data_IF_742976186496
#
_entry.id   IF_742976186496
#
_cell.length_a   1.000
_cell.length_b   1.000
_cell.length_c   1.000
_cell.angle_alpha   90.00
_cell.angle_beta   90.00
_cell.angle_gamma   90.00
#
_symmetry.space_group_name_H-M   'P 1'
#
loop_
_entity.id
_entity.type
_entity.pdbx_description
1 polymer ?
#
# COMPACT_ATOMS: atom_id res chain seq x y z
N UNK A 1 -21.49 -8.13 -13.50
CA UNK A 1 -21.91 -7.94 -11.91
C UNK A 1 -23.53 -8.71 -12.01
N UNK A 2 -23.63 -9.17 -10.63
CA UNK A 2 -25.12 -9.93 -10.18
C UNK A 2 -25.87 -9.47 -8.76
N UNK A 3 -27.14 -8.93 -9.18
CA UNK A 3 -27.91 -8.74 -7.31
C UNK A 3 -27.89 -9.92 -7.41
N UNK A 4 -27.87 -10.59 -5.82
CA UNK A 4 -27.76 -11.77 -5.03
C UNK A 4 -29.03 -11.35 -4.11
N UNK A 5 -30.14 -11.46 -4.54
CA UNK A 5 -31.34 -11.27 -3.46
C UNK A 5 -30.94 -11.96 -2.36
N UNK A 6 -31.24 -11.03 -1.10
CA UNK A 6 -30.99 -11.95 0.22
C UNK A 6 -29.33 -12.06 0.62
N UNK A 7 -28.82 -12.87 -0.07
CA UNK A 7 -27.28 -12.23 0.05
C UNK A 7 -26.47 -11.02 0.41
N UNK A 8 -27.25 -9.79 -0.44
CA UNK A 8 -26.86 -8.73 -0.83
C UNK A 8 -27.35 -7.71 0.90
N UNK A 9 -28.21 -8.37 1.77
CA UNK A 9 -29.00 -7.93 2.87
C UNK A 9 -27.68 -7.84 3.86
N UNK A 10 -26.67 -8.44 3.86
CA UNK A 10 -26.03 -9.14 5.00
C UNK A 10 -24.22 -7.87 4.82
N UNK A 11 -24.72 -7.77 6.02
CA UNK A 11 -23.43 -6.44 6.14
C UNK A 11 -22.35 -6.78 6.48
N UNK A 12 -21.38 -6.81 6.56
CA UNK A 12 -19.65 -6.57 6.19
C UNK A 12 -19.32 -6.84 7.93
N UNK A 13 -18.32 -7.27 8.08
CA UNK A 13 -17.41 -7.12 9.35
C UNK A 13 -16.28 -7.82 8.66
N UNK A 14 -14.77 -7.38 9.07
CA UNK A 14 -13.20 -7.49 8.97
C UNK A 14 -13.48 -8.99 10.06
N UNK A 15 -13.89 -9.01 11.19
CA UNK A 15 -13.27 -10.28 11.97
C UNK A 15 -14.61 -11.53 11.71
N UNK A 16 -15.85 -11.64 10.35
CA UNK A 16 -15.92 -12.83 10.11
C UNK A 16 -15.28 -13.59 8.48
N UNK A 17 -15.27 -14.82 8.79
CA UNK A 17 -14.67 -15.60 7.44
C UNK A 17 -16.09 -16.38 7.36
N UNK A 18 -16.14 -15.70 6.07
CA UNK A 18 -17.19 -16.64 4.84
C UNK A 18 -16.77 -16.69 3.70
N UNK A 19 -17.31 -17.84 3.29
CA UNK A 19 -17.15 -17.57 1.46
C UNK A 19 -18.58 -18.11 1.16
N UNK A 20 -18.64 -17.00 -0.38
CA UNK A 20 -19.81 -17.27 -1.30
C UNK A 20 -19.41 -17.65 -1.94
N UNK A 21 -20.41 -18.45 -2.46
CA UNK A 21 -19.84 -19.02 -4.17
C UNK A 21 -20.87 -19.75 -4.88
N UNK A 22 -20.70 -19.67 -6.26
CA UNK A 22 -21.99 -20.23 -6.85
C UNK A 22 -21.87 -21.68 -7.33
N UNK A 23 -22.75 -22.85 -6.75
CA UNK A 23 -22.66 -23.85 -6.69
C UNK A 23 -23.17 -24.29 -8.34
N UNK A 24 -22.55 -24.77 -8.82
CA UNK A 24 -22.71 -25.25 -10.38
C UNK A 24 -23.69 -26.96 -10.50
N UNK A 25 -23.86 -27.66 -9.62
CA UNK A 25 -24.34 -28.73 -8.99
C UNK A 25 -25.73 -28.33 -8.49
N UNK A 26 -26.15 -27.49 -7.75
CA UNK A 26 -27.04 -27.13 -7.08
C UNK A 26 -27.34 -25.88 -7.99
N UNK A 27 -27.23 -25.38 -8.76
CA UNK A 27 -27.33 -24.14 -9.78
C UNK A 27 -27.76 -22.91 -8.82
N UNK A 28 -27.14 -22.58 -7.27
CA UNK A 28 -27.82 -21.53 -6.36
C UNK A 28 -26.36 -21.19 -5.60
N UNK A 29 -26.12 -19.63 -5.19
CA UNK A 29 -25.18 -18.89 -4.53
C UNK A 29 -25.77 -19.73 -3.13
N UNK A 30 -24.17 -20.25 -2.68
CA UNK A 30 -24.14 -20.88 -1.23
C UNK A 30 -23.20 -19.64 -0.47
N UNK A 31 -23.56 -19.48 0.92
CA UNK A 31 -22.89 -18.80 1.91
C UNK A 31 -22.62 -19.85 2.27
N UNK A 32 -21.35 -19.97 3.20
CA UNK A 32 -21.05 -20.21 4.09
C UNK A 32 -20.10 -19.71 5.24
N UNK A 33 -20.14 -19.89 6.46
CA UNK A 33 -19.45 -19.00 7.67
C UNK A 33 -18.54 -20.12 7.98
N UNK A 34 -17.35 -20.16 8.90
CA UNK A 34 -16.67 -20.33 9.91
C UNK A 34 -16.98 -20.33 11.20
N UNK A 35 -17.70 -18.85 11.32
CA UNK A 35 -17.93 -17.93 12.70
C UNK A 35 -18.95 -18.39 13.19
N UNK A 36 -18.96 -19.28 14.29
CA UNK A 36 -20.57 -18.82 15.20
C UNK A 36 -21.37 -17.75 15.60
N UNK A 37 -22.45 -18.11 15.23
CA UNK A 37 -23.61 -16.60 15.57
C UNK A 37 -24.44 -17.21 16.78
N UNK A 38 -24.70 -16.00 17.40
CA UNK A 38 -25.32 -16.27 19.06
C UNK A 38 -26.88 -16.12 17.86
N UNK A 39 -27.98 -17.03 18.69
CA UNK A 39 -29.27 -16.90 18.15
C UNK A 39 -29.83 -15.39 18.49
N UNK A 40 -30.37 -14.46 17.48
CA UNK A 40 -31.25 -13.41 17.78
C UNK A 40 -29.84 -12.06 17.32
N UNK A 41 -28.34 -12.92 16.93
CA UNK A 41 -27.12 -11.96 16.59
C UNK A 41 -27.55 -11.49 15.45
N UNK A 42 -26.86 -10.47 14.89
CA UNK A 42 -26.83 -10.26 12.99
C UNK A 42 -25.68 -10.88 12.67
N UNK A 43 -26.13 -11.80 11.50
CA UNK A 43 -25.12 -12.58 10.58
C UNK A 43 -24.37 -11.53 10.02
N UNK A 44 -23.30 -11.35 9.67
CA UNK A 44 -22.10 -10.66 9.07
C UNK A 44 -21.59 -11.28 8.15
N UNK A 45 -20.61 -11.07 6.86
CA UNK A 45 -20.25 -11.39 5.68
C UNK A 45 -19.05 -10.82 5.73
N UNK A 46 -18.07 -11.46 4.95
CA UNK A 46 -16.82 -10.80 4.74
C UNK A 46 -17.04 -10.49 3.13
N UNK A 47 -16.73 -9.19 2.92
CA UNK A 47 -17.22 -8.82 1.37
C UNK A 47 -15.77 -8.98 0.59
N UNK A 48 -14.53 -9.76 0.93
CA UNK A 48 -13.31 -9.82 0.45
C UNK A 48 -12.12 -8.56 1.13
N UNK A 49 -11.19 -9.06 0.52
CA UNK A 49 -9.99 -8.37 1.49
C UNK A 49 -9.72 -6.73 0.67
N UNK A 50 -10.91 -5.82 0.95
CA UNK A 50 -11.17 -5.14 0.84
C UNK A 50 -10.44 -3.49 1.60
N UNK A 51 -10.06 -2.86 1.45
CA UNK A 51 -9.72 -1.28 2.43
C UNK A 51 -10.72 -0.55 2.67
N UNK A 52 -10.80 -0.05 3.46
CA UNK A 52 -11.54 1.02 4.08
C UNK A 52 -11.73 2.27 2.94
N UNK A 53 -10.66 2.65 2.35
CA UNK A 53 -10.67 3.69 0.93
C UNK A 53 -11.69 3.05 0.27
N UNK A 54 -11.73 1.64 -0.33
CA UNK A 54 -12.45 0.89 -1.06
C UNK A 54 -14.14 0.81 -0.42
N UNK A 55 -13.97 0.65 0.69
CA UNK A 55 -15.34 0.84 1.55
C UNK A 55 -16.04 1.93 1.89
N UNK A 56 -15.29 2.98 1.45
CA UNK A 56 -16.11 3.79 1.38
C UNK A 56 -16.79 4.59 0.22
N UNK A 57 -16.05 4.41 -0.88
CA UNK A 57 -16.44 4.50 -2.08
C UNK A 57 -17.08 3.84 -2.72
N UNK A 58 -17.17 2.82 -2.52
CA UNK A 58 -17.84 1.43 -3.44
C UNK A 58 -18.73 1.32 -2.43
N UNK A 59 -18.91 1.01 -1.04
CA UNK A 59 -19.99 1.16 -0.33
C UNK A 59 -20.45 1.85 0.98
N UNK A 60 -20.08 2.85 0.80
CA UNK A 60 -20.47 3.83 1.54
C UNK A 60 -20.28 4.28 2.90
N UNK A 61 -19.16 3.16 3.97
CA UNK A 61 -18.60 3.01 5.14
C UNK A 61 -17.30 2.59 5.37
N UNK A 62 -16.99 3.25 6.71
CA UNK A 62 -16.09 3.17 6.97
C UNK A 62 -16.04 2.13 8.08
N UNK A 63 -14.96 0.68 8.41
CA UNK A 63 -15.35 -0.40 9.23
C UNK A 63 -14.98 0.36 11.03
N UNK A 64 -15.48 -0.21 11.71
CA UNK A 64 -15.49 0.23 12.63
C UNK A 64 -14.34 -0.06 13.89
N UNK A 65 -13.67 -1.66 13.38
CA UNK A 65 -12.95 -2.04 14.25
C UNK A 65 -11.48 -2.11 12.97
N UNK A 66 -10.26 -2.21 13.60
CA UNK A 66 -9.36 -2.73 12.64
C UNK A 66 -9.11 -3.23 11.23
N UNK A 67 -9.36 -2.31 10.24
CA UNK A 67 -9.03 -3.34 8.91
C UNK A 67 -7.71 -3.70 8.53
N UNK A 68 -7.60 -5.10 8.74
CA UNK A 68 -5.96 -5.43 8.15
C UNK A 68 -5.52 -5.22 6.59
N UNK A 69 -6.62 -4.89 5.54
CA UNK A 69 -6.31 -4.63 4.39
C UNK A 69 -6.32 -2.66 4.23
N UNK A 70 -6.14 -2.49 5.39
CA UNK A 70 -6.05 -0.95 5.42
C UNK A 70 -4.58 -0.59 4.78
N UNK A 71 -4.58 0.40 3.84
CA UNK A 71 -3.25 0.71 3.17
C UNK A 71 -3.64 2.22 3.24
N UNK A 72 -2.30 3.51 2.99
CA UNK A 72 -2.09 4.45 1.66
C UNK A 72 -1.53 4.39 0.99
N UNK A 73 -2.55 3.96 0.18
CA UNK A 73 -2.03 3.50 -1.58
C UNK A 73 -1.61 4.65 -2.07
N UNK A 74 -0.62 4.85 -3.43
CA UNK A 74 0.29 5.63 -3.66
C UNK A 74 0.20 5.50 -5.58
N UNK A 75 -0.43 6.04 -6.28
CA UNK A 75 -0.14 6.15 -7.68
C UNK A 75 1.27 6.33 -7.95
N UNK A 76 2.64 5.72 -8.89
CA UNK A 76 4.06 5.86 -9.45
C UNK A 76 4.00 7.07 -9.92
N UNK A 77 3.90 7.57 -10.10
CA UNK A 77 3.67 9.08 -11.36
C UNK A 77 3.68 10.39 -10.10
N UNK A 78 3.24 9.71 -9.15
CA UNK A 78 3.06 10.70 -8.09
C UNK A 78 4.80 10.31 -7.04
N UNK A 79 5.06 9.38 -6.90
CA UNK A 79 5.89 8.86 -6.42
C UNK A 79 7.32 9.38 -6.73
N UNK A 80 7.09 8.92 -8.28
CA UNK A 80 8.50 9.58 -9.05
C UNK A 80 8.75 11.06 -9.40
N UNK A 81 7.56 11.86 -9.11
CA UNK A 81 7.02 12.90 -9.41
C UNK A 81 7.59 13.80 -7.80
N UNK A 82 7.89 13.14 -6.72
CA UNK A 82 8.13 13.49 -5.45
C UNK A 82 9.81 12.76 -5.52
N UNK A 83 10.03 11.87 -6.22
CA UNK A 83 11.20 11.73 -6.32
C UNK A 83 12.06 12.75 -6.98
N UNK A 84 11.76 13.15 -8.17
CA UNK A 84 12.63 14.09 -8.58
C UNK A 84 12.18 15.51 -8.49
N UNK A 85 11.39 15.65 -7.22
CA UNK A 85 11.55 16.98 -6.52
C UNK A 85 12.34 17.29 -5.08
N UNK A 86 12.50 15.66 -4.79
CA UNK A 86 13.07 15.59 -2.95
C UNK A 86 14.88 15.76 -3.62
N UNK A 87 14.95 15.37 -4.70
CA UNK A 87 16.45 15.01 -5.20
C UNK A 87 16.93 16.33 -5.99
N UNK A 88 17.15 17.48 -5.14
CA UNK A 88 18.04 18.60 -6.18
C UNK A 88 19.04 18.28 -7.23
N UNK A 89 19.46 17.03 -7.51
CA UNK A 89 20.78 16.95 -8.45
C UNK A 89 20.02 16.23 -9.41
N UNK A 90 20.62 16.04 -10.84
CA UNK A 90 19.96 15.10 -11.62
C UNK A 90 19.84 13.60 -11.88
N UNK A 91 19.41 13.54 -10.53
CA UNK A 91 18.19 11.85 -10.48
C UNK A 91 17.55 11.97 -10.84
N UNK A 92 16.57 12.31 -11.95
CA UNK A 92 15.67 12.28 -12.69
C UNK A 92 14.72 10.93 -12.89
N UNK A 93 14.07 10.16 -12.62
CA UNK A 93 13.49 8.94 -12.85
C UNK A 93 13.29 9.24 -14.38
N UNK A 94 13.85 8.28 -15.29
CA UNK A 94 13.65 7.97 -16.70
C UNK A 94 12.11 7.70 -17.20
N UNK A 95 11.63 7.83 -18.53
CA UNK A 95 10.32 7.44 -19.19
C UNK A 95 10.84 5.72 -18.58
N UNK A 96 12.54 4.95 -19.40
CA UNK A 96 12.82 3.95 -19.31
C UNK A 96 12.27 3.04 -18.08
N UNK A 97 12.96 4.04 -16.63
CA UNK A 97 12.63 3.35 -15.46
C UNK A 97 10.94 2.88 -15.81
N UNK A 98 9.99 3.83 -16.06
CA UNK A 98 9.06 3.57 -15.85
C UNK A 98 8.34 2.35 -16.32
N UNK A 99 8.78 2.42 -17.72
CA UNK A 99 8.26 1.37 -19.01
C UNK A 99 8.97 -0.09 -17.86
N UNK A 100 9.83 0.24 -16.93
CA UNK A 100 10.61 -1.58 -16.45
C UNK A 100 9.72 -1.48 -15.64
N UNK A 101 9.55 -0.96 -14.56
CA UNK A 101 8.37 -0.59 -13.35
C UNK A 101 7.63 -1.80 -13.88
N UNK A 102 6.46 -1.30 -14.96
CA UNK A 102 5.29 -1.48 -15.59
C UNK A 102 5.66 -2.42 -16.30
N UNK A 103 6.87 -3.24 -16.47
CA UNK A 103 7.13 -4.38 -17.30
C UNK A 103 6.96 -5.50 -15.73
N UNK A 104 7.53 -5.19 -14.69
CA UNK A 104 7.27 -6.21 -13.81
C UNK A 104 6.56 -6.04 -12.82
N UNK A 105 5.32 -5.60 -13.49
CA UNK A 105 4.01 -4.97 -11.77
C UNK A 105 4.77 -4.40 -10.75
N UNK A 106 6.07 -3.66 -11.11
CA UNK A 106 6.49 -2.84 -9.76
C UNK A 106 5.63 -1.68 -9.63
N UNK A 107 5.01 -0.97 -11.00
CA UNK A 107 4.31 -0.12 -10.40
C UNK A 107 2.78 0.43 -9.60
N UNK A 108 2.31 -1.19 -9.05
CA UNK A 108 1.42 -1.75 -8.51
C UNK A 108 1.31 -1.97 -7.35
N UNK A 109 0.65 -1.46 -6.28
CA UNK A 109 0.54 -1.74 -5.17
C UNK A 109 1.71 -1.23 -4.40
N UNK A 110 1.83 0.29 -4.89
CA UNK A 110 2.98 1.02 -3.63
C UNK A 110 1.78 1.92 -2.50
N UNK A 111 2.15 1.36 -1.58
CA UNK A 111 1.70 2.03 -0.67
C UNK A 111 2.52 2.46 0.87
N UNK A 112 1.91 2.67 1.84
CA UNK A 112 2.50 2.51 3.43
C UNK A 112 1.11 1.50 4.25
N UNK A 113 1.60 0.86 5.27
CA UNK A 113 1.20 0.05 5.71
C UNK A 113 1.82 0.09 7.29
N UNK A 114 0.78 -0.31 8.33
CA UNK A 114 1.08 -0.65 9.35
C UNK A 114 2.74 -1.16 9.90
N UNK A 115 2.96 -1.68 9.13
CA UNK A 115 4.24 -2.42 9.05
C UNK A 115 5.59 -1.78 8.23
N UNK A 116 5.07 -0.41 7.72
CA UNK A 116 5.88 0.25 7.01
C UNK A 116 5.87 0.58 5.73
N UNK A 117 6.31 0.79 4.48
CA UNK A 117 6.34 0.45 2.90
C UNK A 117 6.15 -0.64 2.60
N UNK A 118 5.59 -0.85 1.45
CA UNK A 118 5.31 -2.18 0.90
C UNK A 118 6.41 -2.43 0.17
N UNK A 119 6.82 -3.16 -0.38
CA UNK A 119 7.93 -4.15 -0.86
C UNK A 119 7.62 -3.72 -2.64
N UNK A 120 6.75 -2.95 -3.08
CA UNK A 120 7.11 -2.76 -4.04
C UNK A 120 7.49 -1.23 -4.03
N UNK A 121 6.45 -0.23 -3.27
CA UNK A 121 7.18 0.81 -3.05
C UNK A 121 8.93 0.97 -2.61
N UNK A 122 9.08 0.58 -1.51
CA UNK A 122 10.74 -0.01 -1.20
C UNK A 122 11.40 0.04 -3.04
N UNK A 123 11.06 -1.16 -3.73
CA UNK A 123 11.70 -1.52 -4.55
C UNK A 123 11.27 -0.03 -5.63
N UNK A 124 10.34 0.74 -6.00
CA UNK A 124 10.20 1.57 -6.79
C UNK A 124 10.98 2.96 -6.14
N UNK A 125 11.45 2.83 -5.11
CA UNK A 125 12.24 4.21 -4.52
C UNK A 125 13.53 3.64 -4.73
N UNK A 126 14.04 2.67 -4.61
CA UNK A 126 15.85 2.12 -4.30
C UNK A 126 15.94 2.29 -6.36
N UNK A 127 15.03 1.72 -7.19
CA UNK A 127 15.84 1.73 -8.32
C UNK A 127 15.48 2.61 -9.02
N UNK A 128 14.86 4.43 -8.25
CA UNK A 128 14.67 5.34 -9.04
C UNK A 128 15.99 5.92 -8.71
N UNK A 129 16.80 5.44 -7.26
CA UNK A 129 17.71 5.90 -6.72
C UNK A 129 19.28 5.39 -7.26
N UNK A 130 19.17 4.54 -7.58
CA UNK A 130 20.21 3.38 -8.33
C UNK A 130 20.37 3.54 -9.96
N UNK A 131 18.98 3.85 -10.13
CA UNK A 131 19.46 3.51 -11.73
C UNK A 131 19.16 5.04 -12.60
N UNK A 132 19.31 6.44 -12.05
CA UNK A 132 18.93 7.23 -12.16
C UNK A 132 20.17 8.05 -13.62
N UNK A 133 21.24 7.29 -13.78
CA UNK A 133 22.36 7.63 -14.91
C UNK A 133 22.54 6.13 -15.85
N UNK A 134 21.44 5.36 -15.77
CA UNK A 134 21.49 4.04 -16.22
C UNK A 134 20.59 3.82 -17.74
N UNK A 135 21.20 2.88 -18.47
CA UNK A 135 20.35 2.51 -19.98
C UNK A 135 19.55 1.20 -19.64
N UNK A 136 18.17 1.31 -20.30
CA UNK A 136 17.52 0.29 -20.32
C UNK A 136 17.84 -1.10 -19.73
N UNK A 137 19.08 -1.40 -20.55
CA UNK A 137 18.99 -3.20 -20.34
C UNK A 137 19.92 -3.27 -19.04
N UNK A 138 20.80 -2.05 -18.39
CA UNK A 138 21.54 -1.89 -16.84
C UNK A 138 19.78 -2.23 -16.06
N UNK A 139 18.97 -1.06 -16.58
CA UNK A 139 17.91 -1.05 -15.60
C UNK A 139 16.96 -2.42 -15.17
N UNK A 140 17.04 -2.67 -16.31
CA UNK A 140 16.25 -4.27 -16.71
C UNK A 140 17.02 -5.37 -16.12
N UNK A 141 18.28 -5.52 -16.14
CA UNK A 141 19.19 -6.07 -15.37
C UNK A 141 19.22 -6.49 -13.64
N UNK A 142 18.98 -4.84 -13.42
CA UNK A 142 19.02 -4.67 -11.93
C UNK A 142 17.21 -5.05 -11.07
N UNK A 143 16.11 -4.88 -11.86
CA UNK A 143 14.56 -4.82 -11.48
C UNK A 143 15.00 -6.35 -11.48
N UNK A 144 15.48 -7.08 -12.17
CA UNK A 144 15.12 -9.12 -12.38
C UNK A 144 16.28 -9.52 -11.11
N UNK A 145 17.11 -8.93 -10.82
CA UNK A 145 18.27 -9.22 -9.65
C UNK A 145 17.61 -8.96 -8.55
N UNK A 146 16.90 -7.79 -8.21
CA UNK A 146 16.05 -7.20 -6.91
C UNK A 146 15.33 -8.41 -6.72
N UNK A 147 14.54 -8.34 -7.96
CA UNK A 147 13.20 -9.40 -7.84
C UNK A 147 13.38 -10.68 -7.23
N UNK A 148 14.65 -11.33 -7.68
CA UNK A 148 15.02 -12.83 -7.55
C UNK A 148 16.28 -12.61 -6.70
N UNK A 149 16.30 -11.59 -5.85
CA UNK A 149 17.22 -11.18 -4.58
C UNK A 149 18.07 -11.70 -4.78
N UNK A 150 19.21 -11.54 -6.02
CA UNK A 150 20.15 -11.55 -6.46
C UNK A 150 21.31 -10.94 -6.24
N UNK A 151 20.65 -9.93 -5.95
CA UNK A 151 21.96 -8.79 -5.80
C UNK A 151 22.69 -8.99 -4.46
N UNK A 152 24.20 -9.11 -4.37
CA UNK A 152 24.93 -8.52 -3.91
C UNK A 152 25.60 -7.06 -3.37
N UNK A 153 25.40 -6.57 -2.60
CA UNK A 153 25.89 -5.14 -1.90
C UNK A 153 27.25 -4.48 -2.55
N UNK A 154 28.27 -5.42 -3.23
CA UNK A 154 29.63 -5.35 -3.13
C UNK A 154 29.43 -5.25 -5.05
N UNK A 155 28.32 -5.42 -5.55
CA UNK A 155 28.40 -4.98 -7.45
C UNK A 155 27.66 -3.63 -7.59
N UNK A 156 27.69 -2.58 -6.62
CA UNK A 156 26.97 -1.58 -6.66
C UNK A 156 28.06 -0.74 -6.14
N UNK A 157 28.83 0.33 -6.89
CA UNK A 157 29.55 1.50 -5.53
C UNK A 157 28.48 2.33 -5.97
N UNK A 158 28.43 2.67 -4.13
CA UNK A 158 27.89 3.48 -3.41
C UNK A 158 26.52 2.76 -2.88
N UNK A 159 26.12 1.67 -3.01
CA UNK A 159 25.22 0.81 -2.33
C UNK A 159 24.34 1.73 -1.40
N UNK A 160 25.55 1.74 -0.25
CA UNK A 160 24.92 2.18 1.17
C UNK A 160 24.49 3.31 0.82
N UNK A 161 25.20 4.70 0.38
CA UNK A 161 24.61 5.81 -0.06
C UNK A 161 23.41 6.30 -0.86
N UNK A 162 23.23 5.37 -1.89
CA UNK A 162 22.35 4.94 -2.36
C UNK A 162 20.77 4.83 -1.75
N UNK A 163 21.10 3.56 -0.51
CA UNK A 163 20.18 3.02 0.15
C UNK A 163 19.96 4.17 1.14
N UNK A 164 20.44 5.00 2.09
CA UNK A 164 20.44 5.99 2.78
C UNK A 164 19.87 7.06 2.33
N UNK A 165 20.03 7.49 0.82
CA UNK A 165 19.04 8.75 -0.10
C UNK A 165 17.42 7.89 -0.25
N UNK A 166 17.49 6.74 -0.59
CA UNK A 166 15.88 6.19 -0.56
C UNK A 166 15.05 6.01 0.43
N UNK A 167 15.86 5.66 1.97
CA UNK A 167 15.27 5.56 3.07
C UNK A 167 14.85 6.83 3.47
N UNK A 168 15.56 7.88 2.76
CA UNK A 168 15.25 9.64 3.51
C UNK A 168 14.29 9.73 2.52
N UNK A 169 14.10 9.54 1.32
CA UNK A 169 13.00 10.02 0.42
C UNK A 169 11.67 9.19 1.31
N UNK A 170 11.69 7.87 1.21
CA UNK A 170 10.63 7.37 1.82
C UNK A 170 10.07 8.37 3.34
N UNK A 171 11.31 8.37 4.38
CA UNK A 171 10.60 8.91 5.07
C UNK A 171 9.91 10.55 4.56
N UNK A 172 10.62 11.48 3.97
CA UNK A 172 10.22 12.64 3.66
C UNK A 172 8.71 12.70 3.10
N UNK A 173 8.48 11.46 1.87
CA UNK A 173 7.12 11.06 1.14
C UNK A 173 6.64 10.69 2.70
N UNK A 174 6.59 10.20 3.61
CA UNK A 174 5.57 9.86 5.01
C UNK A 174 5.36 10.65 5.58
N UNK A 175 6.49 11.62 5.93
CA UNK A 175 6.17 13.45 6.52
C UNK A 175 5.22 13.99 6.22
N UNK A 176 5.58 14.34 4.58
CA UNK A 176 4.77 15.32 3.85
C UNK A 176 2.86 14.48 3.33
N UNK A 177 3.17 13.33 2.95
CA UNK A 177 1.36 12.69 3.69
C UNK A 177 1.00 12.92 4.47
N UNK A 178 1.72 12.30 5.86
CA UNK A 178 0.89 12.66 7.19
C UNK A 178 0.86 14.38 7.06
N UNK A 179 1.74 14.90 6.65
CA UNK A 179 1.47 16.61 6.95
C UNK A 179 -0.03 16.90 6.51
N UNK A 180 0.12 16.50 5.10
CA UNK A 180 -0.75 16.97 3.89
C UNK A 180 -2.19 16.13 4.84
N UNK A 181 -2.23 14.78 4.86
CA UNK A 181 -3.21 14.30 5.64
C UNK A 181 -4.36 15.22 6.91
N UNK A 182 -3.00 15.32 7.73
CA UNK A 182 -3.62 16.49 9.03
C UNK A 182 -3.92 17.82 8.59
N UNK A 183 -3.55 18.46 7.55
CA UNK A 183 -3.97 19.92 6.73
C UNK A 183 -5.52 19.20 6.31
N UNK A 184 -5.78 18.52 5.44
CA UNK A 184 -7.12 18.02 4.94
C UNK A 184 -8.15 17.55 6.04
N UNK A 185 -7.74 16.86 7.34
CA UNK A 185 -8.79 16.80 8.10
C UNK A 185 -8.71 18.20 8.90
N UNK A 186 -8.12 19.38 9.31
CA UNK A 186 -8.76 20.58 9.37
C UNK A 186 -9.17 20.99 8.81
N UNK A 187 -8.97 21.19 7.65
CA UNK A 187 -10.03 21.76 6.46
C UNK A 187 -11.19 21.55 6.34
N UNK A 188 -11.57 19.99 6.64
CA UNK A 188 -12.75 19.29 6.77
C UNK A 188 -13.49 19.49 8.10
N UNK A 189 -13.05 19.41 9.24
CA UNK A 189 -13.48 19.85 10.72
C UNK A 189 -13.96 21.01 10.66
N UNK A 190 -13.83 22.41 9.36
CA UNK A 190 -14.56 23.64 9.11
C UNK A 190 -15.59 23.53 8.55
N UNK A 191 -15.75 22.07 8.12
CA UNK A 191 -17.22 22.24 6.92
C UNK A 191 -18.60 21.82 8.12
N UNK A 192 -19.39 22.30 7.88
CA UNK A 192 -20.74 21.45 8.36
C UNK A 192 -20.91 20.31 8.58
N UNK A 193 -21.18 19.45 10.19
CA UNK A 193 -20.62 18.47 10.52
C UNK A 193 -22.13 17.75 9.75
N UNK A 194 -21.61 16.73 9.05
CA UNK A 194 -22.56 16.05 8.29
C UNK A 194 -21.88 14.11 8.77
N UNK A 195 -22.64 13.19 8.87
CA UNK A 195 -22.49 11.68 8.75
C UNK A 195 -20.81 11.37 7.21
N UNK A 196 -21.27 11.99 6.52
CA UNK A 196 -20.27 11.82 5.07
C UNK A 196 -19.00 12.58 5.64
N UNK A 197 -18.69 13.74 6.29
CA UNK A 197 -17.45 14.11 6.65
C UNK A 197 -17.13 13.29 7.81
N UNK A 198 -18.34 12.80 8.80
CA UNK A 198 -17.52 12.00 9.84
C UNK A 198 -17.06 10.02 9.36
N UNK A 199 -17.40 10.22 8.28
CA UNK A 199 -16.54 8.96 7.54
C UNK A 199 -15.22 9.27 6.46
N UNK A 200 -15.18 10.86 6.41
CA UNK A 200 -14.27 10.88 5.73
C UNK A 200 -13.31 11.14 7.00
N UNK A 201 -13.47 11.62 7.87
CA UNK A 201 -12.36 11.98 9.35
C UNK A 201 -12.19 11.02 9.70
N UNK A 202 -12.76 10.42 9.34
CA UNK A 202 -12.66 8.55 10.42
C UNK A 202 -11.35 7.84 9.42
N UNK A 203 -11.84 7.69 7.98
CA UNK A 203 -11.20 7.03 7.02
C UNK A 203 -9.49 8.06 6.98
N UNK A 204 -9.56 8.80 6.99
CA UNK A 204 -7.97 9.49 7.62
C UNK A 204 -7.28 9.62 8.67
N UNK A 205 -8.31 9.47 9.59
CA UNK A 205 -7.94 9.00 11.12
C UNK A 205 -7.56 7.61 10.58
N UNK A 206 -7.39 6.91 9.87
CA UNK A 206 -7.09 5.32 9.78
C UNK A 206 -5.82 5.68 9.03
N UNK A 207 -5.59 6.64 7.89
CA UNK A 207 -4.47 7.11 7.17
C UNK A 207 -3.44 7.50 7.99
N UNK A 208 -3.60 8.38 9.09
CA UNK A 208 -2.82 9.07 9.78
C UNK A 208 -1.92 8.09 10.76
N UNK A 209 -2.97 6.77 11.62
CA UNK A 209 -2.21 6.08 11.92
C UNK A 209 -1.46 5.24 11.53
N UNK A 210 -1.97 4.69 10.01
CA UNK A 210 -0.97 3.96 9.08
C UNK A 210 0.85 5.15 8.72
N UNK A 211 0.40 6.19 8.52
CA UNK A 211 1.62 7.13 7.99
C UNK A 211 2.50 6.88 9.66
N UNK A 212 1.97 7.17 9.99
CA UNK A 212 2.62 7.55 11.79
C UNK A 212 3.26 6.29 12.48
N UNK A 213 2.47 5.24 11.95
CA UNK A 213 3.67 3.67 12.41
C UNK A 213 4.64 3.62 11.21
N UNK A 214 3.91 3.58 9.80
CA UNK A 214 5.17 3.43 8.83
C UNK A 214 5.94 3.82 8.91
N UNK A 215 6.04 5.68 9.34
CA UNK A 215 7.32 6.23 9.57
C UNK A 215 8.51 5.85 10.34
N UNK A 216 7.82 5.20 11.75
CA UNK A 216 8.79 4.42 12.61
C UNK A 216 9.35 3.29 11.96
N UNK A 217 8.97 2.52 11.04
CA UNK A 217 9.33 1.41 10.80
C UNK A 217 10.09 1.39 9.49
N UNK A 218 10.43 2.17 8.85
CA UNK A 218 11.60 3.37 7.95
C UNK A 218 12.82 3.09 8.64
N UNK A 219 13.67 2.13 8.09
CA UNK A 219 15.14 2.23 8.33
C UNK A 219 15.84 1.93 6.82
N UNK A 220 17.19 2.41 7.06
CA UNK A 220 18.17 1.44 6.02
C UNK A 220 18.28 -0.15 6.66
N UNK A 221 18.72 -0.30 7.70
CA UNK A 221 18.85 -1.69 7.83
C UNK A 221 17.77 -2.47 7.19
N UNK A 222 16.17 -1.93 7.53
CA UNK A 222 15.52 -3.09 6.74
C UNK A 222 15.26 -2.83 5.47
N UNK A 223 15.40 -1.71 4.69
CA UNK A 223 15.71 -1.59 3.39
C UNK A 223 16.62 -2.78 2.84
N UNK A 224 18.06 -2.46 3.58
CA UNK A 224 18.90 -3.45 2.85
C UNK A 224 18.29 -4.66 2.78
N UNK A 225 17.75 -4.96 3.94
CA UNK A 225 17.38 -6.63 4.02
C UNK A 225 16.11 -7.12 3.31
N UNK A 226 14.88 -5.49 2.57
CA UNK A 226 14.05 -6.28 2.02
C UNK A 226 14.91 -6.23 0.15
N UNK A 227 15.84 -5.53 0.44
CA UNK A 227 16.51 -5.65 -1.19
C UNK A 227 17.58 -6.46 -1.62
N UNK A 228 18.37 -7.10 0.01
CA UNK A 228 19.80 -7.92 -0.59
C UNK A 228 19.58 -9.06 0.32
N UNK A 229 20.61 -10.33 -0.17
CA UNK A 229 20.30 -11.63 0.59
C UNK A 229 21.70 -11.82 1.67
N UNK A 230 21.89 -10.73 1.99
CA UNK A 230 22.95 -10.43 3.38
C UNK A 230 23.01 -9.45 4.18
N UNK A 231 22.09 -9.50 5.28
CA UNK A 231 22.42 -8.68 6.53
C UNK A 231 22.45 -9.59 8.05
N UNK A 232 22.09 -10.86 7.81
CA UNK A 232 21.57 -11.70 9.15
C UNK A 232 22.64 -12.82 8.67
N UNK A 233 23.72 -12.92 8.94
CA UNK A 233 24.52 -14.55 9.22
C UNK A 233 26.14 -14.21 8.90
N UNK A 234 26.76 -13.43 10.45
CA UNK A 234 28.16 -13.26 10.83
C UNK A 234 28.25 -12.35 12.19
#
# INVERSE_FOLDING_TARGET
YFLVPYLDLLNHSNEVNTKAEFNNTNKCFELRTHCKFKRFAQVFISYGALSNSTLLVEYGFVCKTPNKHDVVALDVGHVLSFIKYSVKTAICPSNSLLNQLKKYDLDKGLAFTIHGPSWTLIQCVVLAVMTCNMNNNQISKICLQLMQKSISMNEFPNAVNSLTTATQILQNLCAELTKATQERMKQCRSMNNTSHIELVLKLWQIHLEILETSLQEISTKKIINVCFNDCDEK
#
